data_IF_050082735337
#
_entry.id   IF_050082735337
#
_cell.length_a   1.000
_cell.length_b   1.000
_cell.length_c   1.000
_cell.angle_alpha   90.00
_cell.angle_beta   90.00
_cell.angle_gamma   90.00
#
_symmetry.space_group_name_H-M   'P 1'
#
loop_
_entity.id
_entity.type
_entity.pdbx_description
1 polymer ?
#
# COMPACT_ATOMS: atom_id res chain seq x y z
N UNK A 1 39.35 -29.26 16.54
CA UNK A 1 39.10 -27.86 15.77
C UNK A 1 37.65 -27.87 16.00
N UNK A 2 36.89 -27.57 16.89
CA UNK A 2 35.41 -27.43 16.75
C UNK A 2 35.61 -25.24 17.43
N UNK A 3 34.83 -24.58 16.58
CA UNK A 3 34.38 -23.36 16.85
C UNK A 3 33.77 -22.32 16.05
N UNK A 4 34.13 -22.73 14.35
CA UNK A 4 33.73 -21.67 13.10
C UNK A 4 32.54 -22.14 12.57
N UNK A 5 31.95 -23.50 12.22
CA UNK A 5 30.85 -23.58 11.74
C UNK A 5 29.47 -23.16 12.38
N UNK A 6 29.55 -22.70 13.85
CA UNK A 6 28.16 -21.89 14.03
C UNK A 6 28.30 -20.32 13.27
N UNK A 7 29.22 -19.23 13.19
CA UNK A 7 29.36 -17.81 12.71
C UNK A 7 28.60 -18.10 11.49
N UNK A 8 28.13 -18.83 10.72
CA UNK A 8 28.09 -18.83 9.18
C UNK A 8 26.55 -18.78 9.32
N UNK A 9 26.05 -19.09 9.91
CA UNK A 9 24.40 -19.92 9.86
C UNK A 9 23.49 -18.43 10.38
N UNK A 10 24.45 -17.12 11.03
CA UNK A 10 23.30 -16.09 11.98
C UNK A 10 23.71 -15.21 10.49
N UNK A 11 24.35 -15.07 9.86
CA UNK A 11 24.66 -13.84 8.67
C UNK A 11 23.73 -13.81 7.15
N UNK A 12 23.18 -15.00 6.77
CA UNK A 12 22.04 -15.25 6.41
C UNK A 12 20.30 -14.79 6.62
N UNK A 13 20.43 -14.57 7.93
CA UNK A 13 18.94 -13.70 8.13
C UNK A 13 18.77 -12.54 8.59
N UNK A 14 19.94 -11.78 8.22
CA UNK A 14 20.27 -10.15 7.90
C UNK A 14 19.87 -9.93 6.33
N UNK A 15 19.11 -10.18 5.60
CA UNK A 15 19.20 -9.85 4.46
C UNK A 15 17.62 -9.39 4.43
N UNK A 16 17.59 -7.95 4.07
CA UNK A 16 16.31 -7.66 3.79
C UNK A 16 15.45 -7.49 4.15
N UNK A 17 15.71 -6.08 5.33
CA UNK A 17 14.56 -5.41 5.70
C UNK A 17 14.74 -4.13 4.88
N UNK A 18 14.21 -3.98 3.20
CA UNK A 18 14.10 -2.36 2.98
C UNK A 18 13.07 -2.19 3.59
N UNK A 19 13.25 -0.76 3.95
CA UNK A 19 12.40 0.01 4.81
C UNK A 19 11.53 0.74 3.41
N UNK A 20 10.60 0.16 2.96
CA UNK A 20 9.69 1.38 1.70
C UNK A 20 8.77 2.17 3.18
N UNK A 21 8.45 3.26 2.50
CA UNK A 21 8.66 4.35 3.27
C UNK A 21 6.83 3.86 3.35
N UNK A 22 6.57 3.86 4.81
CA UNK A 22 5.91 3.10 5.64
C UNK A 22 4.95 4.72 6.10
N UNK A 23 3.82 4.77 5.80
CA UNK A 23 2.89 5.57 6.54
C UNK A 23 2.12 4.99 7.41
N UNK A 24 1.69 4.95 8.35
CA UNK A 24 0.24 4.65 9.34
C UNK A 24 -0.41 6.12 9.54
N UNK A 25 -1.59 5.75 9.45
CA UNK A 25 -3.21 6.27 9.63
C UNK A 25 -3.68 6.02 10.86
N UNK A 26 -3.73 6.43 11.87
CA UNK A 26 -5.37 6.18 12.44
C UNK A 26 -6.24 6.69 12.35
N UNK A 27 -7.56 6.50 12.32
CA UNK A 27 -9.04 6.84 12.01
C UNK A 27 -9.47 7.01 12.66
N UNK A 28 -10.64 7.45 13.16
CA UNK A 28 -11.90 7.08 13.43
C UNK A 28 -13.01 6.65 12.48
N UNK A 29 -13.45 5.37 13.62
CA UNK A 29 -14.73 5.10 12.76
C UNK A 29 -15.57 6.19 12.38
N UNK A 30 -16.05 5.64 11.10
CA UNK A 30 -17.23 6.51 10.20
C UNK A 30 -16.36 7.74 9.35
N UNK A 31 -15.28 7.89 9.62
CA UNK A 31 -14.31 9.32 9.37
C UNK A 31 -14.08 8.86 8.10
N UNK A 32 -14.02 10.33 7.04
CA UNK A 32 -13.68 10.11 5.85
C UNK A 32 -12.60 10.35 5.97
N UNK A 33 -11.95 9.41 4.73
CA UNK A 33 -10.45 9.18 5.20
C UNK A 33 -10.19 9.64 3.41
N UNK A 34 -9.13 10.86 2.77
CA UNK A 34 -8.76 10.74 1.33
C UNK A 34 -7.50 9.87 1.97
N UNK A 35 -7.36 8.87 0.19
CA UNK A 35 -6.20 7.98 0.25
C UNK A 35 -5.42 8.45 -1.33
N UNK A 36 -4.26 9.45 -1.38
CA UNK A 36 -4.10 10.16 -2.16
C UNK A 36 -2.60 9.59 -2.39
N UNK A 37 -2.07 8.75 -3.71
CA UNK A 37 -0.71 8.81 -4.26
C UNK A 37 -0.66 10.16 -5.60
N UNK A 38 0.30 10.66 -5.49
CA UNK A 38 0.54 11.29 -6.69
C UNK A 38 1.14 10.92 -7.72
N UNK A 39 -0.10 10.78 -9.04
CA UNK A 39 0.15 10.10 -10.31
C UNK A 39 -0.58 9.34 -10.40
N UNK A 40 -1.09 8.57 -9.63
CA UNK A 40 -1.90 7.16 -9.65
C UNK A 40 -2.74 6.98 -10.32
N UNK A 41 -2.84 6.54 -11.41
CA UNK A 41 -4.20 5.98 -12.17
C UNK A 41 -4.75 4.62 -11.51
N UNK A 42 -3.95 3.54 -10.66
CA UNK A 42 -5.23 2.68 -10.18
C UNK A 42 -3.76 2.41 -8.68
N UNK A 43 -4.57 2.44 -7.84
CA UNK A 43 -4.64 2.12 -6.55
C UNK A 43 -4.90 0.96 -5.74
N UNK A 44 -3.77 -0.01 -5.59
CA UNK A 44 -3.70 -1.27 -5.06
C UNK A 44 -3.99 -1.18 -3.39
N UNK A 45 -5.15 -1.81 -2.92
CA UNK A 45 -5.82 -1.90 -1.60
C UNK A 45 -4.91 -3.72 -1.06
N UNK A 46 -5.08 -3.92 0.08
CA UNK A 46 -4.99 -5.23 0.57
C UNK A 46 -5.56 -5.22 2.43
N UNK A 47 -6.88 -5.66 1.89
CA UNK A 47 -8.16 -6.06 3.69
C UNK A 47 -8.33 -6.85 3.60
N UNK A 48 -8.99 -6.76 4.78
CA UNK A 48 -9.92 -8.35 4.77
C UNK A 48 -10.04 -9.38 3.74
N UNK A 49 -10.82 -8.91 3.03
CA UNK A 49 -11.54 -9.39 1.78
C UNK A 49 -10.62 -9.66 0.34
N UNK A 50 -9.33 -9.44 0.86
CA UNK A 50 -8.07 -9.53 -0.24
C UNK A 50 -7.94 -8.52 -0.38
N UNK A 51 -6.80 -8.62 -1.80
CA UNK A 51 -6.51 -7.59 -2.93
C UNK A 51 -7.42 -6.90 -3.72
N UNK A 52 -7.27 -5.89 -3.97
CA UNK A 52 -8.46 -4.83 -4.75
C UNK A 52 -7.51 -3.91 -5.71
N UNK A 53 -8.16 -3.49 -6.62
CA UNK A 53 -7.63 -2.46 -7.12
C UNK A 53 -8.81 -1.69 -7.64
N UNK A 54 -8.15 -0.20 -6.94
CA UNK A 54 -8.99 1.06 -7.91
C UNK A 54 -8.62 1.92 -8.82
N UNK A 55 -9.52 1.92 -9.55
CA UNK A 55 -9.78 2.57 -11.18
C UNK A 55 -9.68 3.98 -10.66
N UNK A 56 -8.71 4.91 -11.06
CA UNK A 56 -9.31 6.44 -11.52
C UNK A 56 -9.57 6.93 -13.00
N UNK A 57 -9.16 5.97 -14.05
CA UNK A 57 -9.43 5.87 -15.25
C UNK A 57 -10.29 4.58 -15.95
N UNK A 58 -10.16 4.82 -17.30
CA UNK A 58 -10.67 3.99 -17.53
C UNK A 58 -12.69 2.91 -17.29
N UNK A 59 -12.40 1.83 -18.04
CA UNK A 59 -13.76 1.07 -17.70
C UNK A 59 -14.68 0.88 -16.75
N UNK A 60 -13.71 0.54 -15.42
CA UNK A 60 -13.86 0.12 -14.17
C UNK A 60 -13.51 1.86 -13.23
N UNK A 61 -13.19 2.72 -14.14
CA UNK A 61 -13.39 4.41 -12.76
C UNK A 61 -14.68 4.45 -12.28
N UNK A 62 -13.71 5.00 -10.86
CA UNK A 62 -14.44 4.84 -9.48
C UNK A 62 -14.72 3.95 -8.65
N UNK A 63 -14.34 2.66 -9.04
CA UNK A 63 -14.42 1.74 -9.12
C UNK A 63 -13.57 0.37 -8.36
N UNK A 64 -13.27 -0.44 -7.25
CA UNK A 64 -12.66 -1.40 -7.18
C UNK A 64 -12.91 -2.87 -8.21
N UNK A 65 -12.02 -3.55 -8.47
CA UNK A 65 -11.77 -4.95 -9.25
C UNK A 65 -11.07 -5.69 -8.32
N UNK A 66 -11.56 -7.12 -8.32
CA UNK A 66 -10.40 -7.56 -7.36
C UNK A 66 -9.38 -8.51 -8.15
N UNK A 67 -9.00 -9.62 -7.63
CA UNK A 67 -7.50 -10.17 -7.98
C UNK A 67 -7.55 -11.10 -9.71
N UNK A 68 -9.06 -11.50 -10.34
CA UNK A 68 -9.29 -11.86 -11.14
C UNK A 68 -9.76 -10.62 -12.25
N UNK A 69 -9.91 -9.42 -12.22
CA UNK A 69 -10.83 -8.87 -12.55
C UNK A 69 -12.07 -7.82 -12.32
N UNK A 70 -12.73 -8.47 -11.40
CA UNK A 70 -14.41 -8.41 -11.20
C UNK A 70 -14.67 -7.21 -10.68
N UNK A 71 -15.77 -6.43 -10.96
CA UNK A 71 -16.06 -5.27 -10.18
C UNK A 71 -16.32 -5.74 -8.62
N UNK A 72 -15.96 -4.93 -7.78
CA UNK A 72 -16.43 -4.90 -6.31
C UNK A 72 -17.28 -3.74 -6.00
N UNK A 73 -18.51 -4.17 -5.59
CA UNK A 73 -19.03 -3.40 -4.58
C UNK A 73 -18.80 -2.07 -4.13
N UNK A 74 -18.57 -0.46 -4.83
CA UNK A 74 -17.77 0.55 -4.89
C UNK A 74 -18.44 1.72 -4.09
N UNK A 75 -19.48 1.30 -3.76
CA UNK A 75 -20.67 2.54 -3.14
C UNK A 75 -20.45 3.32 -2.03
N UNK A 76 -19.31 2.85 -1.52
CA UNK A 76 -18.32 3.23 -0.24
C UNK A 76 -17.26 4.57 -0.54
N UNK A 77 -17.14 4.41 -1.77
CA UNK A 77 -15.92 5.27 -2.16
C UNK A 77 -16.34 6.51 -3.70
N UNK A 78 -15.50 7.35 -3.35
CA UNK A 78 -15.63 8.23 -4.54
C UNK A 78 -14.28 8.87 -5.16
N UNK A 79 -14.34 9.35 -6.49
CA UNK A 79 -13.13 10.08 -6.51
C UNK A 79 -13.55 11.89 -6.63
N UNK A 80 -12.36 12.07 -5.53
CA UNK A 80 -12.30 13.87 -5.76
C UNK A 80 -10.87 14.61 -5.45
N UNK A 81 -10.73 15.40 -6.19
CA UNK A 81 -9.56 16.00 -6.51
C UNK A 81 -8.52 15.41 -7.16
N UNK A 82 -8.99 13.66 -7.86
CA UNK A 82 -7.86 13.00 -8.18
C UNK A 82 -7.61 11.72 -7.04
N UNK A 83 -8.07 12.25 -5.76
CA UNK A 83 -7.69 11.26 -4.55
C UNK A 83 -9.54 9.96 -4.62
N UNK A 84 -8.70 9.12 -3.86
CA UNK A 84 -10.00 8.14 -3.50
C UNK A 84 -10.43 8.82 -2.22
N UNK A 85 -11.60 8.79 -2.24
CA UNK A 85 -12.11 8.98 -0.77
C UNK A 85 -12.82 7.82 -0.44
N UNK A 86 -12.69 7.36 0.82
CA UNK A 86 -13.57 6.84 1.47
C UNK A 86 -14.34 7.22 2.36
N UNK A 87 -15.75 7.30 2.21
CA UNK A 87 -16.69 7.74 2.76
C UNK A 87 -17.28 8.24 4.25
N UNK A 88 -16.84 6.40 4.58
CA UNK A 88 -16.89 6.13 6.25
C UNK A 88 -15.94 4.56 6.02
N UNK A 89 -14.76 5.23 6.54
CA UNK A 89 -13.68 4.01 6.93
C UNK A 89 -14.50 3.20 8.19
N UNK A 90 -14.26 1.82 7.83
CA UNK A 90 -14.51 0.91 8.68
C UNK A 90 -13.58 -0.46 8.39
N UNK A 91 -14.44 -1.49 8.83
CA UNK A 91 -13.14 -2.62 9.65
C UNK A 91 -12.52 -3.46 7.98
N UNK A 92 -13.72 -3.29 7.30
CA UNK A 92 -13.20 -3.51 5.94
C UNK A 92 -12.61 -3.03 5.42
N UNK A 93 -12.24 -1.54 5.68
CA UNK A 93 -11.17 -0.69 4.75
C UNK A 93 -9.73 -0.78 5.94
N UNK A 94 -9.72 -1.47 6.80
CA UNK A 94 -8.59 -1.14 7.20
C UNK A 94 -7.62 -2.08 6.31
N UNK A 95 -6.27 -1.40 6.49
CA UNK A 95 -5.39 -2.35 5.35
C UNK A 95 -4.21 -1.59 5.09
N UNK A 96 -3.34 -2.03 3.87
CA UNK A 96 -2.48 -1.12 3.13
C UNK A 96 -3.00 -0.57 2.14
N UNK A 97 -2.60 0.28 1.63
CA UNK A 97 -2.69 1.07 0.07
C UNK A 97 -1.63 1.71 -0.39
N UNK A 98 -1.15 1.00 -1.53
CA UNK A 98 -0.20 1.96 -2.22
C UNK A 98 -0.53 2.24 -3.80
N UNK A 99 -0.02 2.30 -4.36
CA UNK A 99 -0.18 3.17 -5.95
C UNK A 99 -0.16 1.78 -6.55
N UNK A 100 -0.65 1.79 -7.95
CA UNK A 100 -0.29 0.38 -8.54
C UNK A 100 -0.15 0.71 -9.85
N UNK A 101 0.88 0.38 -10.55
CA UNK A 101 2.15 -0.56 -10.59
C UNK A 101 3.15 -0.13 -9.31
N UNK A 102 3.54 0.13 -7.94
CA UNK A 102 4.25 0.31 -7.14
C UNK A 102 5.63 0.45 -7.82
N UNK A 103 6.08 1.66 -8.08
CA UNK A 103 7.22 1.90 -9.00
C UNK A 103 8.17 2.18 -7.55
N UNK A 104 9.55 1.47 -7.90
CA UNK A 104 11.12 1.53 -7.62
C UNK A 104 11.40 3.44 -7.70
N UNK A 105 11.39 3.89 -6.43
CA UNK A 105 12.22 4.64 -6.45
C UNK A 105 13.58 5.20 -6.32
N UNK A 106 14.63 5.33 -7.55
CA UNK A 106 16.06 4.89 -7.86
C UNK A 106 16.39 6.73 -7.42
N UNK A 107 17.50 6.89 -6.88
CA UNK A 107 18.23 8.12 -6.72
C UNK A 107 19.85 7.56 -7.29
N UNK A 108 20.64 7.98 -8.03
CA UNK A 108 22.24 7.90 -8.47
C UNK A 108 22.52 8.49 -7.16
N UNK A 109 23.92 7.99 -6.88
CA UNK A 109 24.83 8.25 -6.28
C UNK A 109 26.12 8.61 -6.61
N UNK A 110 27.20 9.03 -6.72
CA UNK A 110 28.52 9.47 -6.92
C UNK A 110 29.33 7.81 -7.15
N UNK A 111 28.78 6.47 -6.48
CA UNK A 111 29.70 5.61 -6.40
C UNK A 111 28.80 4.47 -7.20
N UNK A 112 26.95 4.65 -7.39
CA UNK A 112 26.36 3.65 -7.46
C UNK A 112 24.83 4.55 -7.52
N UNK A 113 23.71 3.56 -6.85
CA UNK A 113 22.53 3.69 -6.98
C UNK A 113 22.09 3.35 -5.32
N UNK A 114 21.23 4.26 -5.30
CA UNK A 114 19.90 3.79 -4.08
C UNK A 114 18.72 3.81 -4.08
N UNK A 115 17.75 2.40 -4.66
CA UNK A 115 16.99 2.09 -4.54
C UNK A 115 15.53 1.41 -3.74
N UNK A 116 14.87 2.22 -3.43
CA UNK A 116 13.62 2.02 -2.58
C UNK A 116 12.16 1.75 -2.91
N UNK A 117 11.24 0.70 -2.34
CA UNK A 117 9.84 0.29 -3.26
C UNK A 117 9.20 1.82 -3.02
N UNK A 118 7.92 1.90 -3.67
CA UNK A 118 7.17 3.50 -3.93
C UNK A 118 6.47 3.19 -2.05
N UNK A 119 6.23 4.81 -1.60
CA UNK A 119 4.91 4.05 -0.71
C UNK A 119 4.14 3.27 -0.15
N UNK A 120 3.80 2.79 0.75
CA UNK A 120 2.67 2.36 1.12
C UNK A 120 2.05 2.82 2.54
N UNK A 121 0.80 3.34 2.54
CA UNK A 121 -0.37 3.71 3.55
C UNK A 121 -0.77 2.60 4.16
N UNK A 122 -0.58 2.57 5.48
CA UNK A 122 -1.57 1.77 6.18
C UNK A 122 -2.56 2.19 7.50
N UNK A 123 -3.87 2.03 6.82
CA UNK A 123 -4.78 3.00 7.62
C UNK A 123 -5.28 1.53 8.51
N UNK A 124 -5.39 2.27 9.67
CA UNK A 124 -6.41 1.15 11.08
C UNK A 124 -6.98 2.18 11.91
N UNK A 125 -8.29 1.92 12.32
CA UNK A 125 -8.94 2.44 13.51
C UNK A 125 -8.59 2.81 14.81
N UNK A 126 -8.71 4.06 15.04
CA UNK A 126 -8.40 3.94 17.16
C UNK A 126 -8.98 3.53 17.69
N UNK A 127 -8.03 2.80 18.50
CA UNK A 127 -8.72 2.32 19.80
C UNK A 127 -8.89 2.98 21.20
N UNK A 128 -10.20 3.03 21.16
CA UNK A 128 -10.70 3.88 22.42
C UNK A 128 -9.61 3.40 23.76
#
# INVERSE_FOLDING_TARGET
>A
MKKYCIFFLIATFLVLQTDASLARLLVKEGEAVPVSFSGAKELKRKVPAGVQIFHFEGEHKGKFTDGDGEEIESTNYEIRDGDLIIKKFGEADVGSYEKHPNEMIKKETPTGFVAVSGPVLIIGIEKD
#
